data_IF_374935778141
#
_entry.id   IF_374935778141
#
_cell.length_a   1.000
_cell.length_b   1.000
_cell.length_c   1.000
_cell.angle_alpha   90.00
_cell.angle_beta   90.00
_cell.angle_gamma   90.00
#
_symmetry.space_group_name_H-M   'P 1'
#
loop_
_entity.id
_entity.type
_entity.pdbx_description
1 polymer ?
#
# COMPACT_ATOMS: atom_id res chain seq x y z
N UNK A 1 26.77 -4.96 -10.87
CA UNK A 1 25.65 -3.93 -10.78
C UNK A 1 23.94 -3.74 -11.17
N UNK A 2 23.68 -4.95 -10.25
CA UNK A 2 22.36 -5.19 -9.84
C UNK A 2 21.94 -5.42 -8.59
N UNK A 3 22.69 -4.96 -7.68
CA UNK A 3 22.31 -4.57 -6.75
C UNK A 3 21.30 -3.69 -6.09
N UNK A 4 20.82 -2.70 -6.72
CA UNK A 4 20.48 -1.63 -6.30
C UNK A 4 18.65 -1.88 -6.37
N UNK A 5 18.79 -2.53 -7.72
CA UNK A 5 16.97 -2.82 -7.84
C UNK A 5 16.63 -4.43 -6.55
N UNK A 6 17.70 -5.47 -6.37
CA UNK A 6 17.23 -6.33 -5.22
C UNK A 6 17.34 -5.96 -3.95
N UNK A 7 18.39 -4.63 -3.75
CA UNK A 7 17.74 -3.70 -2.16
C UNK A 7 16.73 -3.21 -2.16
N UNK A 8 16.48 -2.60 -3.49
CA UNK A 8 14.87 -1.51 -3.86
C UNK A 8 13.80 -3.16 -3.44
N UNK A 9 14.13 -4.17 -4.13
CA UNK A 9 12.56 -5.33 -4.24
C UNK A 9 12.82 -5.58 -2.92
N UNK A 10 13.71 -5.87 -1.94
CA UNK A 10 13.52 -6.30 -0.20
C UNK A 10 13.18 -5.08 0.85
N UNK A 11 13.52 -4.37 0.60
CA UNK A 11 13.17 -2.84 0.94
C UNK A 11 11.33 -2.81 0.67
N UNK A 12 11.11 -2.41 -0.14
CA UNK A 12 9.40 -2.75 -0.67
C UNK A 12 8.57 -3.85 -0.06
N UNK A 13 9.71 -5.11 0.23
CA UNK A 13 9.02 -6.24 1.06
C UNK A 13 9.30 -6.30 2.29
N UNK A 14 9.86 -5.05 2.91
CA UNK A 14 10.28 -5.61 4.07
C UNK A 14 8.46 -4.60 4.78
N UNK A 15 7.89 -3.62 4.04
CA UNK A 15 6.52 -3.10 4.54
C UNK A 15 5.76 -3.86 4.95
N UNK A 16 5.87 -5.13 4.07
CA UNK A 16 4.65 -6.25 3.87
C UNK A 16 4.71 -7.44 5.09
N UNK A 17 3.72 -8.12 5.81
CA UNK A 17 4.03 -9.17 7.06
C UNK A 17 5.10 -9.85 6.59
N UNK A 18 4.71 -10.54 5.14
CA UNK A 18 6.02 -11.17 4.56
C UNK A 18 6.02 -11.46 3.43
N UNK A 19 7.76 -12.39 2.96
CA UNK A 19 7.46 -12.25 1.24
C UNK A 19 6.94 -13.30 0.89
N UNK A 20 6.11 -14.55 1.49
CA UNK A 20 5.41 -15.83 1.13
C UNK A 20 3.87 -14.71 0.35
N UNK A 21 3.06 -13.88 1.72
CA UNK A 21 2.10 -13.30 0.92
C UNK A 21 2.66 -12.40 0.09
N UNK A 22 3.67 -11.44 -0.13
CA UNK A 22 3.83 -10.49 -1.18
C UNK A 22 3.87 -11.68 -2.63
N UNK A 23 4.80 -12.64 -2.60
CA UNK A 23 4.76 -13.71 -3.57
C UNK A 23 2.78 -14.45 -4.05
N UNK A 24 2.52 -14.66 -3.08
CA UNK A 24 0.84 -15.38 -3.15
C UNK A 24 -0.27 -14.17 -3.33
N UNK A 25 -0.07 -12.42 -3.45
CA UNK A 25 -0.43 -11.66 -3.96
C UNK A 25 0.07 -11.73 -5.63
N UNK A 26 1.41 -11.62 -5.78
CA UNK A 26 1.84 -11.13 -7.12
C UNK A 26 1.84 -12.63 -7.52
N UNK A 27 1.11 -13.69 -7.37
CA UNK A 27 1.15 -14.72 -7.98
C UNK A 27 1.88 -15.66 -8.67
N UNK A 28 3.09 -15.53 -8.06
CA UNK A 28 4.57 -15.50 -8.60
C UNK A 28 5.38 -16.87 -8.25
N UNK A 29 5.80 -17.38 -8.51
CA UNK A 29 6.78 -18.77 -8.14
C UNK A 29 7.54 -18.26 -6.90
N UNK A 30 7.53 -18.59 -5.81
CA UNK A 30 8.55 -17.76 -4.92
C UNK A 30 10.46 -18.90 -5.21
N UNK A 31 10.47 -19.40 -5.85
CA UNK A 31 11.75 -19.75 -6.31
C UNK A 31 12.39 -18.80 -7.30
N UNK A 32 11.34 -18.47 -8.15
CA UNK A 32 11.83 -17.09 -9.38
C UNK A 32 11.41 -15.88 -8.64
N UNK A 33 10.88 -15.81 -7.59
CA UNK A 33 10.72 -14.11 -6.72
C UNK A 33 12.29 -13.92 -5.93
N UNK A 34 12.75 -15.26 -5.29
CA UNK A 34 13.84 -15.28 -4.63
C UNK A 34 15.29 -14.94 -5.63
N UNK A 35 14.96 -15.66 -6.79
CA UNK A 35 16.27 -15.46 -7.48
C UNK A 35 16.23 -14.22 -8.14
N UNK A 36 15.29 -13.14 -8.07
CA UNK A 36 15.42 -11.54 -8.16
C UNK A 36 15.65 -10.84 -7.05
N UNK A 37 15.45 -11.34 -6.23
CA UNK A 37 15.52 -10.86 -4.59
C UNK A 37 17.00 -10.95 -4.29
N UNK A 38 17.80 -11.83 -4.88
CA UNK A 38 19.28 -11.75 -4.88
C UNK A 38 20.15 -11.51 -5.83
N UNK A 39 19.09 -10.97 -6.75
CA UNK A 39 20.61 -10.21 -8.12
C UNK A 39 20.36 -11.26 -9.17
N UNK A 40 20.17 -12.39 -8.92
CA UNK A 40 20.75 -13.47 -9.84
C UNK A 40 19.96 -13.40 -10.87
N UNK A 41 18.94 -12.97 -11.33
CA UNK A 41 18.53 -12.78 -12.52
C UNK A 41 17.48 -11.41 -12.48
N UNK A 42 17.17 -11.00 -13.87
CA UNK A 42 16.75 -10.28 -13.90
C UNK A 42 15.52 -10.41 -14.49
N UNK A 43 13.95 -9.78 -13.87
CA UNK A 43 12.38 -10.18 -13.99
C UNK A 43 12.56 -9.43 -16.29
N UNK A 44 11.75 -10.12 -17.09
CA UNK A 44 11.19 -9.35 -17.82
C UNK A 44 10.13 -8.17 -17.38
N UNK A 45 9.93 -7.03 -18.69
CA UNK A 45 9.34 -6.24 -18.88
C UNK A 45 8.21 -6.27 -17.89
N UNK A 46 7.47 -7.80 -18.64
CA UNK A 46 6.00 -7.71 -17.99
C UNK A 46 5.96 -8.14 -16.68
N UNK A 47 6.75 -8.57 -15.68
CA UNK A 47 7.09 -9.33 -14.80
C UNK A 47 7.12 -7.70 -13.60
N UNK A 48 8.07 -7.19 -14.24
CA UNK A 48 8.59 -6.17 -13.77
C UNK A 48 7.61 -5.17 -13.18
N UNK A 49 7.01 -4.73 -14.54
CA UNK A 49 5.83 -3.83 -14.81
C UNK A 49 4.37 -4.36 -13.16
N UNK A 50 4.03 -5.69 -13.30
CA UNK A 50 3.52 -6.62 -12.30
C UNK A 50 4.07 -5.67 -11.09
N UNK A 51 5.66 -5.96 -10.67
CA UNK A 51 5.81 -5.65 -9.39
C UNK A 51 5.92 -4.11 -9.46
N UNK A 52 6.16 -3.27 -10.51
CA UNK A 52 5.54 -1.57 -9.90
C UNK A 52 4.02 -1.33 -9.41
N UNK A 53 3.30 -1.99 -10.59
CA UNK A 53 1.75 -1.79 -10.17
C UNK A 53 1.79 -2.13 -8.95
N UNK A 54 2.12 -3.50 -8.36
CA UNK A 54 1.77 -3.90 -6.96
C UNK A 54 2.03 -3.34 -6.15
N UNK A 55 3.37 -2.68 -6.01
CA UNK A 55 4.02 -1.64 -4.98
C UNK A 55 3.72 -0.34 -5.32
N UNK A 56 2.62 -0.11 -6.10
CA UNK A 56 2.73 1.15 -6.87
C UNK A 56 3.87 2.24 -6.83
N UNK A 57 5.02 2.16 -7.75
CA UNK A 57 6.24 2.36 -8.18
C UNK A 57 6.51 2.44 -9.16
N UNK A 58 6.97 3.49 -10.17
CA UNK A 58 7.15 3.17 -11.64
C UNK A 58 8.72 2.45 -11.64
N UNK A 59 9.06 1.87 -13.21
CA UNK A 59 9.87 1.20 -13.52
C UNK A 59 11.56 1.94 -13.73
N UNK A 60 11.10 2.82 -13.26
CA UNK A 60 11.96 3.86 -12.99
C UNK A 60 12.77 4.10 -11.35
N UNK A 61 11.80 4.19 -10.94
CA UNK A 61 11.70 4.49 -9.34
C UNK A 61 12.41 3.23 -8.81
N UNK A 62 11.90 1.87 -9.21
CA UNK A 62 12.75 0.76 -8.37
C UNK A 62 14.04 0.46 -9.14
N UNK A 63 14.79 1.33 -9.98
CA UNK A 63 16.11 0.99 -10.51
C UNK A 63 16.77 2.16 -10.11
N UNK A 64 16.13 3.22 -9.18
CA UNK A 64 17.12 3.79 -8.73
C UNK A 64 18.23 3.51 -7.51
N UNK A 65 19.42 4.61 -7.48
CA UNK A 65 20.22 3.66 -6.07
C UNK A 65 19.36 3.90 -4.83
N UNK A 66 20.18 2.77 -4.36
CA UNK A 66 19.26 2.40 -2.62
C UNK A 66 19.03 3.60 -1.84
N UNK A 67 19.72 4.26 -2.05
CA UNK A 67 19.65 5.38 -0.92
C UNK A 67 18.58 6.47 -1.36
N UNK A 68 18.82 6.83 -2.74
CA UNK A 68 17.75 7.34 -3.17
C UNK A 68 16.24 7.28 -3.35
N UNK A 69 16.03 6.08 -3.51
CA UNK A 69 14.91 4.78 -3.61
C UNK A 69 14.37 5.23 -1.90
N UNK A 70 15.28 5.04 -1.03
CA UNK A 70 14.89 4.32 0.34
C UNK A 70 13.95 6.30 0.80
N UNK A 71 14.64 7.13 0.60
CA UNK A 71 14.42 8.49 0.80
C UNK A 71 12.78 8.67 -0.18
N UNK A 72 12.54 8.56 -1.27
CA UNK A 72 11.51 8.40 -1.56
C UNK A 72 10.71 7.70 -0.75
N UNK A 73 10.48 6.13 -1.26
CA UNK A 73 9.68 5.69 -0.57
C UNK A 73 9.44 6.20 0.94
N UNK A 74 10.22 6.66 1.77
CA UNK A 74 9.74 6.96 3.31
C UNK A 74 8.82 8.69 3.20
N UNK A 75 9.24 9.19 2.01
CA UNK A 75 7.96 10.46 2.25
C UNK A 75 6.88 10.04 1.24
N UNK A 76 7.03 9.22 1.05
CA UNK A 76 5.36 8.79 0.86
C UNK A 76 4.46 8.11 2.54
N UNK A 77 3.34 8.75 2.64
CA UNK A 77 2.52 8.13 4.12
C UNK A 77 2.24 7.40 3.85
N UNK A 78 2.29 6.24 4.19
CA UNK A 78 1.62 4.79 4.20
C UNK A 78 0.37 4.69 3.97
N UNK A 79 -0.43 4.74 3.08
CA UNK A 79 -1.60 4.98 2.82
C UNK A 79 -2.40 3.81 2.41
N UNK A 80 -1.40 2.56 2.66
CA UNK A 80 -1.79 0.97 1.95
C UNK A 80 -2.18 0.45 2.95
N UNK A 81 -2.08 0.57 4.51
CA UNK A 81 -2.42 -0.10 5.17
C UNK A 81 -3.36 0.30 6.41
N UNK A 82 -3.61 1.36 6.38
CA UNK A 82 -5.22 2.20 7.15
C UNK A 82 -6.33 1.82 6.78
N UNK A 83 -6.78 0.90 5.80
CA UNK A 83 -7.58 0.65 5.30
C UNK A 83 -8.84 -0.60 5.99
N UNK A 84 -8.53 -0.60 7.03
CA UNK A 84 -9.13 -1.59 7.77
C UNK A 84 -9.70 -1.57 9.51
N UNK A 85 -8.68 -0.70 9.96
CA UNK A 85 -9.24 -0.21 10.79
C UNK A 85 -10.04 0.89 10.73
N UNK A 86 -11.51 0.09 11.03
CA UNK A 86 -12.82 0.87 11.53
C UNK A 86 -11.96 2.08 12.62
N UNK A 87 -12.06 3.51 12.06
CA UNK A 87 -11.84 4.42 12.89
C UNK A 87 -12.91 4.08 14.40
N UNK A 88 -12.87 4.54 15.40
CA UNK A 88 -13.07 4.71 16.54
C UNK A 88 -14.58 5.62 16.32
N UNK A 89 -14.06 6.87 15.46
CA UNK A 89 -14.86 7.58 14.85
C UNK A 89 -15.82 7.28 14.15
N UNK A 90 -15.99 6.41 13.13
CA UNK A 90 -16.87 5.51 12.68
C UNK A 90 -17.95 4.61 13.23
N UNK A 91 -17.53 3.95 13.94
CA UNK A 91 -18.07 3.18 14.96
C UNK A 91 -19.29 4.14 15.82
N UNK A 92 -18.97 4.93 16.35
CA UNK A 92 -19.57 6.14 17.35
C UNK A 92 -20.37 6.94 16.29
N UNK A 93 -19.81 7.39 14.68
CA UNK A 93 -20.79 7.63 14.22
C UNK A 93 -22.19 6.80 13.67
N UNK A 94 -22.06 5.52 13.06
CA UNK A 94 -22.85 4.74 13.49
C UNK A 94 -23.71 5.24 13.93
N UNK A 95 -23.21 4.79 15.23
CA UNK A 95 -24.32 4.77 16.81
C UNK A 95 -25.24 6.03 17.12
N UNK A 96 -24.46 7.43 16.57
CA UNK A 96 -25.01 8.27 16.30
C UNK A 96 -26.45 8.40 15.86
N UNK A 97 -25.89 8.21 14.20
CA UNK A 97 -26.84 8.32 13.06
C UNK A 97 -28.37 6.75 13.20
N UNK A 98 -27.80 5.73 14.01
CA UNK A 98 -28.80 4.93 14.55
C UNK A 98 -29.93 4.84 15.67
N UNK A 99 -29.00 6.38 16.62
CA UNK A 99 -29.94 6.81 17.51
C UNK A 99 -30.71 8.12 17.16
N UNK A 100 -30.05 8.47 16.05
CA UNK A 100 -30.69 10.20 15.77
C UNK A 100 -32.10 9.62 15.28
N UNK A 101 -33.26 9.64 16.27
CA UNK A 101 -34.66 9.60 16.13
C UNK A 101 -34.92 10.87 15.20
N UNK A 102 -35.89 10.64 13.98
CA UNK A 102 -36.88 11.62 13.69
C UNK A 102 -37.82 12.40 14.44
N UNK A 103 -37.48 12.37 15.99
CA UNK A 103 -37.99 13.38 16.75
C UNK A 103 -37.42 14.43 16.57
N UNK A 104 -35.71 14.09 15.69
CA UNK A 104 -35.03 16.06 16.22
C UNK A 104 -35.60 16.45 14.99
N UNK A 105 -36.39 16.80 14.21
CA UNK A 105 -37.15 16.92 13.05
C UNK A 105 -37.89 18.16 13.20
N UNK A 106 -38.55 17.79 14.29
CA UNK A 106 -39.42 19.06 14.61
C UNK A 106 -38.82 20.23 15.34
N UNK A 107 -37.19 20.07 15.85
CA UNK A 107 -36.66 21.54 15.65
C UNK A 107 -36.21 21.96 14.69
N UNK A 108 -36.23 21.65 13.52
CA UNK A 108 -35.87 22.43 12.34
C UNK A 108 -37.01 23.09 11.85
N UNK A 109 -36.32 24.69 11.84
CA UNK A 109 -37.31 25.63 11.25
C UNK A 109 -36.68 26.23 10.82
N UNK A 110 -37.79 27.22 9.49
CA UNK A 110 -36.79 28.22 9.17
C UNK A 110 -36.97 29.99 9.79
N UNK A 111 -36.24 30.35 10.76
CA UNK A 111 -36.31 32.05 11.10
C UNK A 111 -36.04 32.63 10.05
N UNK A 112 -37.34 33.40 9.14
CA UNK A 112 -37.17 34.50 8.41
C UNK A 112 -37.24 35.50 9.44
N UNK A 113 -35.73 36.26 8.47
CA UNK A 113 -35.65 38.02 9.39
C UNK A 113 -35.91 38.56 8.13
#
# INVERSE_FOLDING_TARGET
>A
MDTDFSRNLKLLCSYYKSIAEVCRRLQINRPQFNRYLYGRSRPSANTLRRFCDFFGVEEFEIMLPHDQFQRLIQVRPQQSQQQNQASPVAEHMDKLLAFSDSDLEKYIGYYFE
#
